data_IF_761457369329
#
_entry.id   IF_761457369329
#
_cell.length_a   1.000
_cell.length_b   1.000
_cell.length_c   1.000
_cell.angle_alpha   90.00
_cell.angle_beta   90.00
_cell.angle_gamma   90.00
#
_symmetry.space_group_name_H-M   'P 1'
#
loop_
_entity.id
_entity.type
_entity.pdbx_description
1 polymer ?
#
# COMPACT_ATOMS: atom_id res chain seq x y z
N UNK A 1 -32.83 -49.05 -73.13
CA UNK A 1 -33.85 -48.56 -72.19
C UNK A 1 -34.13 -48.37 -70.86
N UNK A 2 -33.45 -47.91 -69.90
CA UNK A 2 -34.05 -48.67 -68.68
C UNK A 2 -32.95 -46.61 -67.98
N UNK A 3 -33.63 -46.46 -66.79
CA UNK A 3 -33.48 -45.14 -66.69
C UNK A 3 -33.83 -44.62 -65.29
N UNK A 4 -32.50 -43.80 -64.39
CA UNK A 4 -32.56 -43.36 -62.98
C UNK A 4 -32.13 -43.96 -62.04
N UNK A 5 -31.42 -44.04 -60.93
CA UNK A 5 -30.97 -42.89 -59.70
C UNK A 5 -29.39 -43.26 -59.26
N UNK A 6 -29.53 -41.85 -58.69
CA UNK A 6 -29.29 -41.51 -57.47
C UNK A 6 -28.13 -40.48 -56.90
N UNK A 7 -28.43 -39.05 -56.83
CA UNK A 7 -27.11 -38.63 -56.40
C UNK A 7 -27.84 -38.76 -54.92
N UNK A 8 -26.51 -39.06 -53.61
CA UNK A 8 -26.78 -38.46 -51.89
C UNK A 8 -25.39 -39.11 -51.75
N UNK A 9 -24.35 -38.20 -51.60
CA UNK A 9 -22.88 -37.96 -51.14
C UNK A 9 -22.74 -36.73 -50.01
N UNK A 10 -23.81 -36.20 -49.24
CA UNK A 10 -23.29 -34.89 -49.05
C UNK A 10 -23.95 -34.73 -47.59
N UNK A 11 -24.16 -35.67 -46.77
CA UNK A 11 -24.84 -35.23 -45.29
C UNK A 11 -24.49 -36.46 -43.86
N UNK A 12 -23.41 -36.10 -43.90
CA UNK A 12 -22.44 -36.79 -43.15
C UNK A 12 -21.80 -36.33 -41.97
N UNK A 13 -21.41 -35.35 -42.45
CA UNK A 13 -20.21 -34.84 -41.23
C UNK A 13 -20.21 -33.36 -40.71
N UNK A 14 -21.42 -32.97 -40.83
CA UNK A 14 -22.23 -31.82 -39.37
C UNK A 14 -22.99 -32.34 -38.29
N UNK A 15 -23.11 -33.68 -38.04
CA UNK A 15 -23.05 -34.15 -36.97
C UNK A 15 -22.11 -34.30 -35.49
N UNK A 16 -20.45 -33.95 -35.70
CA UNK A 16 -19.68 -34.27 -34.83
C UNK A 16 -18.85 -33.08 -34.36
N UNK A 17 -20.16 -31.64 -34.22
CA UNK A 17 -19.83 -30.66 -33.00
C UNK A 17 -20.67 -30.45 -32.33
N UNK A 18 -21.44 -31.44 -31.98
CA UNK A 18 -22.22 -30.82 -30.84
C UNK A 18 -21.98 -31.58 -29.99
N UNK A 19 -21.01 -32.30 -29.67
CA UNK A 19 -20.61 -33.19 -28.40
C UNK A 19 -19.28 -32.31 -27.83
N UNK A 20 -19.01 -31.04 -27.82
CA UNK A 20 -18.66 -30.57 -26.97
C UNK A 20 -18.85 -30.72 -25.42
N UNK A 21 -17.76 -30.85 -24.86
CA UNK A 21 -17.88 -31.89 -23.43
C UNK A 21 -18.23 -30.38 -22.37
N UNK A 22 -19.76 -30.10 -21.83
CA UNK A 22 -20.01 -29.16 -21.05
C UNK A 22 -19.00 -28.83 -20.23
N UNK A 23 -16.90 -29.21 -19.96
CA UNK A 23 -16.20 -29.00 -19.26
C UNK A 23 -15.86 -27.48 -19.78
N UNK A 24 -15.61 -27.92 -21.53
CA UNK A 24 -14.85 -26.55 -21.98
C UNK A 24 -15.36 -25.33 -22.42
N UNK A 25 -16.45 -24.68 -21.88
CA UNK A 25 -17.19 -23.64 -21.82
C UNK A 25 -16.26 -23.11 -20.24
N UNK A 26 -16.89 -24.06 -19.04
CA UNK A 26 -16.09 -23.68 -17.73
C UNK A 26 -14.80 -23.35 -17.89
N UNK A 27 -14.14 -23.82 -18.66
CA UNK A 27 -12.82 -23.79 -18.80
C UNK A 27 -12.14 -22.58 -19.33
N UNK A 28 -12.70 -22.00 -20.12
CA UNK A 28 -12.36 -20.82 -20.96
C UNK A 28 -13.04 -19.68 -20.33
N UNK A 29 -14.16 -19.63 -19.25
CA UNK A 29 -14.36 -18.75 -19.03
C UNK A 29 -13.51 -18.62 -17.60
N UNK A 30 -13.07 -19.61 -16.66
CA UNK A 30 -11.89 -19.59 -15.66
C UNK A 30 -10.72 -19.14 -16.33
N UNK A 31 -10.15 -19.00 -17.30
CA UNK A 31 -8.80 -18.65 -17.69
C UNK A 31 -9.10 -17.32 -18.41
N UNK A 32 -10.46 -16.99 -18.91
CA UNK A 32 -10.88 -15.36 -18.77
C UNK A 32 -10.75 -14.68 -17.56
N UNK A 33 -11.03 -15.19 -16.59
CA UNK A 33 -11.25 -14.55 -15.30
C UNK A 33 -9.95 -14.22 -14.55
N UNK A 34 -9.20 -15.20 -14.80
CA UNK A 34 -7.88 -15.28 -14.32
C UNK A 34 -6.83 -14.26 -15.45
N UNK A 35 -7.19 -13.92 -16.29
CA UNK A 35 -6.31 -13.04 -17.33
C UNK A 35 -7.08 -11.47 -16.71
N UNK A 36 -8.08 -11.45 -16.83
CA UNK A 36 -8.36 -10.27 -16.48
C UNK A 36 -8.09 -9.53 -14.85
N UNK A 37 -8.03 -10.59 -13.99
CA UNK A 37 -7.11 -9.94 -12.78
C UNK A 37 -5.61 -10.24 -12.93
N UNK A 38 -5.10 -10.48 -13.52
CA UNK A 38 -3.29 -11.21 -13.76
C UNK A 38 -2.70 -9.54 -13.68
N UNK A 39 -3.10 -7.87 -13.60
CA UNK A 39 -2.30 -7.23 -12.92
C UNK A 39 -3.41 -6.52 -12.01
N UNK A 40 -4.18 -7.50 -11.87
CA UNK A 40 -4.42 -6.87 -9.95
C UNK A 40 -3.08 -7.21 -8.78
N UNK A 41 -2.73 -6.14 -7.96
CA UNK A 41 -2.23 -5.97 -6.70
C UNK A 41 -2.43 -7.61 -5.93
N UNK A 42 -2.22 -8.09 -5.58
CA UNK A 42 -2.23 -9.51 -5.30
C UNK A 42 -2.59 -8.55 -3.32
N UNK A 43 -3.42 -8.75 -2.71
CA UNK A 43 -3.94 -8.53 -1.82
C UNK A 43 -4.05 -9.41 -0.93
N UNK A 44 -4.37 -10.36 -1.07
CA UNK A 44 -4.56 -11.36 0.12
C UNK A 44 -3.86 -11.98 0.84
N UNK A 45 -2.52 -11.19 1.18
CA UNK A 45 -1.47 -11.80 1.64
C UNK A 45 -2.00 -11.10 3.13
N UNK A 46 -2.69 -10.30 3.30
CA UNK A 46 -3.39 -9.74 4.39
C UNK A 46 -3.80 -10.34 4.83
N UNK A 47 -4.36 -10.84 6.45
CA UNK A 47 -4.93 -11.47 7.13
C UNK A 47 -6.37 -10.41 7.27
N UNK A 48 -7.39 -11.01 8.25
CA UNK A 48 -8.54 -10.26 8.62
C UNK A 48 -8.07 -9.44 9.61
N UNK A 49 -7.40 -9.82 10.71
CA UNK A 49 -6.65 -8.51 10.89
C UNK A 49 -5.92 -7.92 10.86
N UNK A 50 -5.04 -7.97 9.49
CA UNK A 50 -4.61 -6.87 8.73
C UNK A 50 -5.35 -5.92 8.23
N UNK A 51 -6.81 -6.35 8.04
CA UNK A 51 -7.88 -5.36 7.61
C UNK A 51 -8.70 -4.18 8.79
N UNK A 52 -8.68 -5.43 10.03
CA UNK A 52 -8.69 -4.50 10.97
C UNK A 52 -8.23 -3.30 11.49
N UNK A 53 -6.58 -3.80 11.14
CA UNK A 53 -5.19 -2.93 11.64
C UNK A 53 -5.36 -1.44 10.84
N UNK A 54 -5.34 -2.04 9.45
CA UNK A 54 -5.60 -0.93 8.36
C UNK A 54 -6.58 0.31 8.85
N UNK A 55 -7.91 -0.94 8.96
CA UNK A 55 -9.06 0.57 8.80
C UNK A 55 -8.90 1.44 10.28
N UNK A 56 -8.48 0.74 11.11
CA UNK A 56 -8.58 1.39 12.76
C UNK A 56 -7.17 2.29 12.45
N UNK A 57 -6.24 2.24 11.52
CA UNK A 57 -4.74 3.20 11.57
C UNK A 57 -5.99 4.36 10.74
N UNK A 58 -6.69 4.02 9.73
CA UNK A 58 -7.27 5.00 8.99
C UNK A 58 -7.88 5.77 9.74
N UNK A 59 -8.52 5.37 10.04
CA UNK A 59 -9.44 6.64 11.75
C UNK A 59 -8.20 7.63 12.12
N UNK A 60 -7.17 6.46 12.84
CA UNK A 60 -6.00 7.34 13.31
C UNK A 60 -5.39 8.65 12.33
N UNK A 61 -5.18 8.18 11.73
CA UNK A 61 -4.70 9.05 10.90
C UNK A 61 -5.27 10.01 10.78
N UNK A 62 -6.84 9.88 9.85
CA UNK A 62 -8.01 11.27 9.69
C UNK A 62 -7.84 11.46 10.91
N UNK A 63 -7.85 11.31 11.95
CA UNK A 63 -7.99 12.24 13.39
C UNK A 63 -6.62 12.98 13.47
N UNK A 64 -5.23 12.63 13.07
CA UNK A 64 -3.87 12.99 13.10
C UNK A 64 -3.97 14.37 12.25
N UNK A 65 -4.61 14.39 11.61
CA UNK A 65 -4.82 15.08 9.86
C UNK A 65 -5.42 16.50 10.33
N UNK A 66 -6.82 15.64 11.16
CA UNK A 66 -7.51 16.95 11.63
C UNK A 66 -7.24 17.82 12.52
N UNK A 67 -6.43 16.88 13.54
CA UNK A 67 -5.76 17.72 15.12
C UNK A 67 -4.36 18.38 14.05
N UNK A 68 -4.04 18.17 13.51
CA UNK A 68 -2.82 18.97 12.81
C UNK A 68 -3.76 20.30 11.97
N UNK A 69 -4.81 20.12 11.42
CA UNK A 69 -5.14 21.00 10.52
C UNK A 69 -5.59 22.32 11.46
N UNK A 70 -6.22 21.76 13.07
CA UNK A 70 -6.48 22.52 14.39
C UNK A 70 -5.43 23.62 14.42
N UNK A 71 -4.08 22.52 15.19
CA UNK A 71 -3.17 23.09 15.94
C UNK A 71 -2.55 24.18 14.25
N UNK A 72 -2.13 24.12 13.26
CA UNK A 72 -1.40 24.95 12.48
C UNK A 72 -2.34 26.75 12.85
N UNK A 73 -3.80 26.15 12.61
CA UNK A 73 -4.17 27.22 12.33
C UNK A 73 -4.11 28.10 13.61
N UNK A 74 -4.38 27.55 14.72
CA UNK A 74 -3.91 28.20 16.10
C UNK A 74 -3.12 28.51 16.13
N UNK A 75 -1.66 27.78 15.75
CA UNK A 75 -0.68 28.55 16.30
C UNK A 75 -0.15 29.86 14.86
N UNK A 76 -0.59 29.86 13.66
CA UNK A 76 -0.63 30.72 13.09
C UNK A 76 -1.18 31.48 13.07
N UNK A 77 -2.51 31.80 14.08
CA UNK A 77 -3.10 32.67 14.54
C UNK A 77 -2.23 33.80 15.74
N UNK A 78 -1.84 32.71 16.56
CA UNK A 78 -1.13 32.95 17.94
C UNK A 78 0.16 33.92 17.10
N UNK A 79 0.87 33.18 16.07
CA UNK A 79 2.36 33.94 15.85
C UNK A 79 1.79 35.20 15.08
N UNK A 80 0.84 35.34 14.35
CA UNK A 80 0.33 37.02 13.55
C UNK A 80 -0.01 37.84 15.08
N UNK A 81 -0.80 36.96 16.03
CA UNK A 81 -1.14 38.50 17.45
C UNK A 81 0.31 38.83 17.96
N UNK A 82 1.19 37.64 18.08
CA UNK A 82 2.44 38.24 19.14
C UNK A 82 3.32 38.53 18.68
N UNK A 83 3.25 38.92 17.11
CA UNK A 83 4.51 39.51 16.23
C UNK A 83 5.95 38.48 16.29
N UNK A 84 6.17 37.34 16.95
CA UNK A 84 7.13 36.35 17.38
C UNK A 84 6.42 35.01 16.40
N UNK A 85 7.44 34.25 15.73
CA UNK A 85 8.10 32.83 15.31
C UNK A 85 7.87 32.15 16.74
N UNK A 86 7.13 30.85 16.44
CA UNK A 86 7.49 29.95 17.41
C UNK A 86 8.04 28.80 16.85
N UNK A 87 9.38 28.75 17.38
CA UNK A 87 10.53 27.61 17.42
C UNK A 87 9.92 25.96 18.22
N UNK A 88 10.33 25.09 17.02
CA UNK A 88 10.53 24.00 17.61
C UNK A 88 11.02 23.85 18.99
N UNK A 89 10.28 23.73 20.02
CA UNK A 89 11.10 22.92 21.58
C UNK A 89 10.66 21.33 21.94
N UNK A 90 11.42 20.80 23.00
CA UNK A 90 10.75 19.72 23.28
C UNK A 90 9.80 19.85 24.38
N UNK A 91 9.07 20.62 24.78
CA UNK A 91 8.28 20.78 24.94
C UNK A 91 6.35 21.35 24.60
N UNK A 92 6.94 22.02 23.36
CA UNK A 92 6.00 22.40 22.62
C UNK A 92 5.51 21.59 21.78
N UNK A 93 6.92 20.61 21.10
CA UNK A 93 6.75 19.18 20.21
C UNK A 93 5.87 17.97 21.15
N UNK A 94 6.42 18.13 22.91
CA UNK A 94 5.39 17.01 23.31
C UNK A 94 4.32 17.70 23.47
N UNK A 95 3.53 19.09 23.49
CA UNK A 95 2.06 19.19 23.36
C UNK A 95 1.68 18.39 22.61
N UNK A 96 2.10 19.06 21.13
CA UNK A 96 1.72 18.72 19.87
C UNK A 96 1.28 16.98 19.85
N UNK A 97 2.44 16.91 20.27
CA UNK A 97 2.58 15.09 19.78
C UNK A 97 1.52 14.44 20.78
N UNK A 98 1.44 14.77 22.59
CA UNK A 98 0.35 14.44 22.93
C UNK A 98 -0.91 14.71 22.54
N UNK A 99 -1.16 16.03 22.13
CA UNK A 99 -2.78 16.58 21.37
C UNK A 99 -2.90 15.37 20.31
N UNK A 100 -1.85 15.21 19.16
CA UNK A 100 -2.65 14.34 18.32
C UNK A 100 -2.80 12.85 18.90
N UNK A 101 -2.05 12.61 19.82
CA UNK A 101 -1.44 11.05 19.89
C UNK A 101 -3.06 10.58 20.89
N UNK A 102 -3.26 11.58 21.53
CA UNK A 102 -4.58 11.63 22.34
C UNK A 102 -6.15 11.28 21.09
N UNK A 103 -6.19 12.13 20.30
CA UNK A 103 -6.86 12.15 19.25
C UNK A 103 -6.73 10.91 18.20
N UNK A 104 -5.64 10.13 18.28
CA UNK A 104 -5.90 9.20 17.59
C UNK A 104 -6.18 8.00 18.46
N UNK A 105 -5.34 7.76 19.75
CA UNK A 105 -6.16 6.85 20.79
C UNK A 105 -7.77 6.90 20.78
N UNK A 106 -8.48 7.64 21.05
CA UNK A 106 -9.82 8.01 21.29
C UNK A 106 -10.53 7.10 19.81
N UNK A 107 -9.97 7.35 18.57
CA UNK A 107 -10.36 6.59 17.43
C UNK A 107 -9.96 5.29 16.88
N UNK A 108 -9.19 4.80 17.70
CA UNK A 108 -8.63 3.38 17.74
C UNK A 108 -9.88 2.52 17.94
N UNK A 109 -9.93 1.31 17.00
CA UNK A 109 -10.21 0.29 16.89
C UNK A 109 -9.51 -0.94 18.48
N UNK A 110 -10.51 -1.24 19.36
CA UNK A 110 -9.87 -1.88 20.17
C UNK A 110 -9.14 -3.26 19.83
N UNK A 111 -9.34 -4.04 19.11
CA UNK A 111 -8.65 -5.13 18.43
C UNK A 111 -7.62 -4.72 17.73
N UNK A 112 -7.39 -3.06 17.59
CA UNK A 112 -6.57 -3.25 16.34
C UNK A 112 -4.77 -3.29 16.70
N UNK A 113 -4.05 -3.88 16.67
CA UNK A 113 -2.31 -3.55 16.35
C UNK A 113 -1.94 -2.11 16.13
N UNK A 114 -1.01 -1.65 16.62
CA UNK A 114 -0.20 -0.66 16.54
C UNK A 114 0.97 -0.56 16.38
N UNK A 115 1.71 -0.25 15.06
CA UNK A 115 3.13 -0.06 14.78
C UNK A 115 3.97 1.12 14.50
N UNK A 116 5.17 1.17 14.95
CA UNK A 116 5.73 2.98 15.08
C UNK A 116 6.38 2.68 14.06
N UNK A 117 7.34 3.72 13.44
CA UNK A 117 8.02 3.95 12.76
C UNK A 117 8.70 5.27 12.82
N UNK A 118 10.07 5.56 13.05
CA UNK A 118 10.63 6.61 13.14
C UNK A 118 12.17 6.87 12.21
N UNK A 119 12.42 7.89 11.92
CA UNK A 119 13.47 8.66 11.17
C UNK A 119 14.06 9.53 12.19
N UNK A 120 15.28 8.52 12.39
CA UNK A 120 16.58 9.41 13.50
C UNK A 120 17.30 10.77 13.10
N UNK A 121 18.45 11.08 13.77
CA UNK A 121 18.75 12.29 12.99
C UNK A 121 20.03 12.07 12.21
N UNK A 122 20.01 10.67 11.92
CA UNK A 122 20.88 9.82 10.76
C UNK A 122 20.06 10.21 9.55
N UNK A 123 19.02 10.15 9.51
CA UNK A 123 17.76 10.51 8.53
C UNK A 123 17.96 8.81 8.11
N UNK A 124 18.03 7.91 8.99
CA UNK A 124 17.49 6.34 8.72
C UNK A 124 16.33 6.37 9.46
N UNK A 125 15.32 5.84 8.42
CA UNK A 125 14.30 4.95 8.38
C UNK A 125 14.16 4.10 9.68
N UNK A 126 13.47 3.59 11.09
CA UNK A 126 13.38 2.56 11.37
C UNK A 126 11.70 2.16 11.37
N UNK A 127 11.57 0.68 11.01
CA UNK A 127 10.12 0.33 11.06
C UNK A 127 9.97 -0.80 12.31
N UNK A 128 8.79 -0.67 13.18
CA UNK A 128 9.04 -1.69 14.15
C UNK A 128 8.90 -3.42 12.68
N UNK A 129 9.75 -4.40 13.29
CA UNK A 129 10.18 -5.29 12.48
C UNK A 129 9.03 -6.51 12.23
N UNK A 130 7.76 -5.97 13.80
CA UNK A 130 6.67 -7.13 13.42
C UNK A 130 5.24 -6.26 12.37
N UNK A 131 5.86 -5.01 12.05
CA UNK A 131 5.08 -4.54 11.29
C UNK A 131 4.13 -5.32 9.75
N UNK A 132 3.25 -5.31 9.83
CA UNK A 132 2.70 -6.49 8.82
C UNK A 132 3.31 -6.00 7.44
N UNK A 133 3.45 -6.64 6.37
CA UNK A 133 3.64 -6.25 4.69
C UNK A 133 2.21 -5.28 4.40
N UNK A 134 1.04 -5.34 5.27
CA UNK A 134 -0.10 -3.87 4.45
C UNK A 134 0.26 -3.13 5.07
N UNK A 135 0.86 -2.66 6.47
CA UNK A 135 0.70 -1.82 7.33
C UNK A 135 2.52 -1.03 6.76
N UNK A 136 3.61 -1.51 6.77
CA UNK A 136 4.74 -1.54 6.56
C UNK A 136 4.90 -0.50 5.54
N UNK A 137 3.87 -0.79 4.02
CA UNK A 137 4.72 0.20 3.02
C UNK A 137 3.83 1.75 3.24
N UNK A 138 2.63 2.16 4.21
CA UNK A 138 2.23 2.90 5.07
C UNK A 138 2.88 3.72 5.88
N UNK A 139 4.03 3.31 6.90
CA UNK A 139 5.07 3.48 7.69
C UNK A 139 6.12 4.25 6.85
N UNK A 140 6.59 3.04 5.98
CA UNK A 140 7.55 3.61 5.70
C UNK A 140 7.08 5.15 4.03
N UNK A 141 5.70 5.01 3.74
CA UNK A 141 5.36 6.40 3.29
C UNK A 141 5.85 7.34 3.75
N UNK A 142 5.15 7.27 5.43
CA UNK A 142 4.67 8.50 5.86
C UNK A 142 6.32 9.15 6.69
N UNK A 143 7.48 8.06 6.71
CA UNK A 143 8.94 8.23 7.36
C UNK A 143 9.76 8.71 6.21
N UNK A 144 9.17 8.58 4.49
CA UNK A 144 10.23 9.13 3.39
C UNK A 144 10.03 10.82 3.49
N UNK A 145 8.82 10.85 4.59
CA UNK A 145 8.69 12.65 4.22
C UNK A 145 10.22 13.27 5.23
N UNK A 146 9.69 12.72 6.52
CA UNK A 146 10.82 12.78 7.48
C UNK A 146 12.28 12.90 6.93
N UNK A 147 12.27 11.59 6.41
CA UNK A 147 13.38 11.75 5.71
C UNK A 147 14.00 12.56 4.94
N UNK A 148 12.98 12.67 3.99
CA UNK A 148 13.58 13.84 2.87
C UNK A 148 13.96 15.01 3.53
N UNK A 149 13.10 16.01 5.09
CA UNK A 149 12.94 16.97 5.79
C UNK A 149 14.36 16.96 6.56
N UNK A 150 15.02 15.70 7.09
CA UNK A 150 15.97 15.17 7.29
C UNK A 150 16.98 15.55 6.18
N UNK A 151 17.37 14.97 5.18
CA UNK A 151 18.41 15.02 4.39
C UNK A 151 18.51 16.17 3.71
N UNK A 152 17.65 17.07 3.14
CA UNK A 152 17.81 18.24 3.08
C UNK A 152 18.18 19.29 4.07
N UNK A 153 18.02 19.40 5.78
CA UNK A 153 18.25 20.08 6.89
C UNK A 153 19.37 19.60 7.52
N UNK A 154 19.90 18.46 7.14
CA UNK A 154 21.17 17.90 7.40
C UNK A 154 22.15 19.05 7.68
N UNK A 155 22.82 19.33 9.22
CA UNK A 155 23.98 20.26 9.00
C UNK A 155 25.02 18.84 9.17
N UNK A 156 26.38 19.62 9.40
CA UNK A 156 27.94 18.60 9.67
C UNK A 156 28.02 17.80 10.85
N UNK A 157 27.03 18.34 11.45
CA UNK A 157 26.95 17.78 12.74
C UNK A 157 26.06 16.39 13.23
N UNK A 158 26.01 15.19 13.17
CA UNK A 158 24.82 14.41 13.38
C UNK A 158 24.75 13.91 14.31
N UNK A 159 24.76 14.75 15.51
CA UNK A 159 24.37 15.02 16.84
C UNK A 159 23.46 15.44 16.53
N UNK A 160 22.79 16.68 16.10
CA UNK A 160 21.65 17.84 16.28
C UNK A 160 20.18 17.49 15.67
N UNK A 161 19.74 16.65 15.94
CA UNK A 161 18.03 16.71 15.68
C UNK A 161 17.92 17.99 14.20
N UNK A 162 17.09 17.76 13.26
CA UNK A 162 17.14 18.44 11.93
C UNK A 162 16.23 19.02 12.39
N UNK A 163 15.16 19.09 13.63
CA UNK A 163 13.71 19.96 13.86
C UNK A 163 14.57 20.67 15.00
N UNK A 164 15.66 20.90 15.32
CA UNK A 164 15.84 21.55 16.07
C UNK A 164 16.14 23.15 15.94
N UNK A 165 15.93 23.76 14.32
CA UNK A 165 15.63 24.80 13.71
C UNK A 165 14.20 25.05 13.22
N UNK A 166 13.62 24.22 13.48
CA UNK A 166 12.34 24.12 12.33
C UNK A 166 11.10 25.20 13.76
N UNK A 167 10.55 25.63 12.56
CA UNK A 167 9.15 26.11 13.00
C UNK A 167 8.14 25.14 13.44
N UNK A 168 7.79 25.65 14.85
CA UNK A 168 6.27 25.01 15.19
C UNK A 168 5.14 24.29 13.97
N UNK A 169 5.62 25.47 13.48
CA UNK A 169 4.05 25.42 12.01
C UNK A 169 4.89 24.31 10.67
N UNK A 170 6.01 24.66 10.57
CA UNK A 170 6.68 23.55 9.58
C UNK A 170 6.66 22.43 10.34
N UNK A 171 6.88 21.97 11.73
CA UNK A 171 6.85 20.37 12.04
C UNK A 171 6.03 20.20 11.39
N UNK A 172 4.69 20.70 12.27
CA UNK A 172 3.21 20.52 12.20
C UNK A 172 2.99 20.10 10.62
N UNK A 173 3.12 20.92 9.43
CA UNK A 173 3.05 20.59 8.60
C UNK A 173 3.58 19.45 7.50
N UNK A 174 5.06 19.09 8.19
CA UNK A 174 5.74 17.82 8.07
C UNK A 174 5.18 16.76 8.47
N UNK A 175 4.69 16.95 9.40
CA UNK A 175 3.56 15.72 10.59
C UNK A 175 2.66 15.63 9.41
N UNK A 176 1.60 16.32 9.26
CA UNK A 176 0.43 16.22 8.73
C UNK A 176 0.63 15.85 7.23
N UNK A 177 2.01 16.02 6.19
CA UNK A 177 2.11 15.70 5.69
C UNK A 177 2.61 13.92 5.18
N UNK A 178 3.17 13.54 6.24
CA UNK A 178 3.59 12.13 6.37
C UNK A 178 2.38 11.77 6.72
N UNK A 179 1.60 12.00 7.27
CA UNK A 179 0.45 11.48 7.77
C UNK A 179 -0.65 11.14 6.38
N UNK A 180 -0.61 12.43 5.42
CA UNK A 180 -1.29 12.17 4.09
C UNK A 180 -0.98 11.12 3.44
N UNK A 181 0.77 11.26 3.45
CA UNK A 181 1.64 9.91 2.50
C UNK A 181 0.61 8.59 2.90
N UNK A 182 0.60 8.53 4.55
CA UNK A 182 0.16 7.26 5.06
C UNK A 182 -1.00 6.91 4.44
N UNK A 183 -2.13 7.62 5.10
CA UNK A 183 -3.93 7.90 4.46
C UNK A 183 -3.47 7.25 2.86
N UNK A 184 -3.14 7.93 2.23
CA UNK A 184 -3.13 7.39 0.34
C UNK A 184 -2.81 6.23 0.48
N UNK A 185 -1.65 5.09 1.01
CA UNK A 185 -1.08 4.09 1.30
C UNK A 185 -2.48 3.45 1.54
N UNK A 186 -2.25 3.35 2.82
CA UNK A 186 -3.36 2.71 3.83
C UNK A 186 -4.97 2.56 3.04
N UNK A 187 -5.67 3.37 2.35
CA UNK A 187 -6.08 3.40 1.62
C UNK A 187 -6.51 2.52 0.17
N UNK A 188 -5.23 2.59 -0.09
CA UNK A 188 -4.61 1.61 -2.10
C UNK A 188 -4.56 0.05 -1.42
N UNK A 189 -4.14 0.26 -0.05
CA UNK A 189 -3.68 -1.33 0.40
C UNK A 189 -5.29 -2.34 0.95
N UNK A 190 -6.58 -1.13 1.62
CA UNK A 190 -7.31 -1.49 1.89
C UNK A 190 -8.48 -1.75 0.56
N UNK A 191 -8.36 -1.54 -0.49
CA UNK A 191 -8.62 -0.93 -1.74
C UNK A 191 -8.37 -2.63 -2.18
N UNK A 192 -6.93 -2.38 -2.79
CA UNK A 192 -6.11 -4.05 -2.76
C UNK A 192 -6.92 -4.88 -2.24
N UNK A 193 -6.84 -5.37 -1.09
CA UNK A 193 -7.62 -6.44 -0.37
C UNK A 193 -9.11 -6.59 -0.75
N UNK A 194 -10.23 -5.54 -1.10
CA UNK A 194 -11.37 -6.01 -0.80
C UNK A 194 -11.59 -6.55 -2.75
N UNK A 195 -10.71 -5.74 -3.54
CA UNK A 195 -11.07 -6.63 -5.39
C UNK A 195 -10.65 -7.72 -5.14
N UNK A 196 -9.46 -7.98 -4.80
CA UNK A 196 -8.96 -9.70 -4.71
C UNK A 196 -9.08 -10.60 -3.82
N UNK A 197 -9.35 -9.67 -2.73
CA UNK A 197 -10.16 -11.23 -1.45
C UNK A 197 -11.75 -11.63 -1.81
N UNK A 198 -11.92 -10.63 -3.03
CA UNK A 198 -13.56 -10.99 -3.36
C UNK A 198 -13.93 -12.22 -4.68
N UNK A 199 -12.53 -12.28 -5.20
CA UNK A 199 -12.43 -13.46 -6.01
C UNK A 199 -12.50 -14.87 -5.91
N UNK A 200 -12.96 -15.64 -6.38
CA UNK A 200 -13.39 -17.14 -6.35
C UNK A 200 -12.47 -18.06 -5.92
N UNK A 201 -12.25 -18.76 -4.89
CA UNK A 201 -11.03 -19.26 -4.07
C UNK A 201 -10.13 -20.30 -5.19
N UNK A 202 -10.52 -20.38 -6.46
CA UNK A 202 -10.03 -21.19 -7.62
C UNK A 202 -9.14 -20.03 -8.38
N UNK A 203 -10.00 -18.90 -8.58
CA UNK A 203 -9.29 -17.60 -9.05
C UNK A 203 -8.34 -17.14 -8.66
N UNK A 204 -8.03 -16.86 -7.32
CA UNK A 204 -7.10 -16.38 -6.33
C UNK A 204 -5.98 -17.45 -6.61
N UNK A 205 -5.91 -18.41 -6.18
CA UNK A 205 -4.92 -19.35 -6.54
C UNK A 205 -4.61 -19.82 -7.39
N UNK A 206 -5.16 -19.43 -8.79
CA UNK A 206 -4.29 -19.49 -9.70
C UNK A 206 -3.66 -18.49 -10.21
N UNK A 207 -4.36 -17.35 -9.83
CA UNK A 207 -3.42 -16.15 -9.99
C UNK A 207 -2.41 -16.08 -9.31
N UNK A 208 -2.20 -16.19 -7.82
CA UNK A 208 -0.67 -16.50 -7.26
C UNK A 208 0.16 -17.28 -7.16
N UNK A 209 -0.52 -18.34 -7.70
CA UNK A 209 0.46 -19.30 -8.14
C UNK A 209 1.44 -18.36 -10.10
N UNK A 210 0.27 -18.17 -10.55
CA UNK A 210 0.88 -16.98 -11.65
C UNK A 210 2.04 -16.33 -11.41
N UNK A 211 1.80 -15.59 -10.49
CA UNK A 211 2.13 -14.64 -10.10
C UNK A 211 3.74 -15.02 -9.44
N UNK A 212 3.42 -16.37 -8.16
CA UNK A 212 4.76 -16.52 -7.71
C UNK A 212 5.76 -17.17 -8.95
N UNK A 213 4.98 -17.53 -9.92
CA UNK A 213 5.70 -18.23 -11.34
C UNK A 213 6.65 -17.01 -11.78
N UNK A 214 6.21 -16.22 -12.00
CA UNK A 214 6.91 -14.45 -12.61
C UNK A 214 7.68 -13.96 -11.67
N UNK A 215 7.63 -14.17 -10.62
CA UNK A 215 8.65 -13.41 -10.00
C UNK A 215 9.84 -14.52 -9.44
N UNK A 216 9.36 -15.79 -9.91
CA UNK A 216 10.22 -16.95 -9.85
C UNK A 216 11.64 -16.98 -11.22
N UNK A 217 11.17 -16.27 -12.24
CA UNK A 217 11.19 -16.26 -13.48
C UNK A 217 12.32 -14.94 -13.48
N UNK A 218 11.59 -14.20 -13.00
CA UNK A 218 12.60 -12.97 -12.99
C UNK A 218 13.26 -12.63 -12.34
N UNK A 219 13.70 -13.34 -10.68
CA UNK A 219 14.32 -13.36 -10.29
C UNK A 219 15.68 -14.38 -10.66
N UNK A 220 15.56 -15.81 -11.92
CA UNK A 220 16.03 -16.06 -12.17
C UNK A 220 16.90 -15.23 -13.26
N UNK A 221 16.46 -14.66 -13.84
CA UNK A 221 16.58 -14.01 -14.94
C UNK A 221 17.53 -12.86 -14.47
N UNK A 222 17.44 -12.49 -13.63
CA UNK A 222 18.03 -10.99 -13.31
C UNK A 222 19.35 -12.03 -12.47
N UNK A 223 19.70 -13.07 -12.12
CA UNK A 223 20.66 -13.96 -11.50
C UNK A 223 21.42 -14.45 -12.90
N UNK A 224 20.67 -14.78 -13.97
CA UNK A 224 21.50 -15.06 -15.46
C UNK A 224 22.59 -13.79 -15.64
N UNK A 225 21.13 -12.57 -15.57
CA UNK A 225 22.40 -11.01 -15.95
C UNK A 225 23.27 -11.00 -15.06
N UNK A 226 23.06 -10.89 -13.92
CA UNK A 226 24.31 -10.35 -13.31
C UNK A 226 25.43 -11.41 -13.44
N UNK A 227 25.24 -12.98 -13.36
CA UNK A 227 26.42 -13.85 -13.62
C UNK A 227 26.96 -13.35 -15.36
N UNK A 228 26.33 -12.46 -16.07
CA UNK A 228 26.42 -12.62 -17.13
C UNK A 228 27.45 -11.30 -17.33
N UNK A 229 27.18 -10.44 -16.30
CA UNK A 229 27.92 -8.77 -15.83
C UNK A 229 29.62 -9.54 -15.31
N UNK A 230 29.43 -9.82 -14.34
CA UNK A 230 30.59 -10.76 -13.69
C UNK A 230 31.76 -11.14 -14.52
N UNK A 231 30.99 -12.00 -15.63
CA UNK A 231 32.30 -12.60 -16.32
C UNK A 231 32.41 -12.06 -17.71
N UNK A 232 32.66 -10.42 -17.68
CA UNK A 232 32.44 -9.85 -18.92
C UNK A 232 33.71 -9.09 -18.23
#
# INVERSE_FOLDING_TARGET
MTIFKSATYGLLMAAALLWFPPGARAELDFEAEVKKHLNDPIGCGCSEQDKTDLESRIKQVEAAIKEYESLIKETEAKERSGKEQLFLTDDNRGSVQGSVGFRMSTVRTANARSFAAETDAGCTIKINENATRCLRGALQDHEAVHKKACEANKGMNPFVDWRSKQRLVDYMREEQAGYQKEMERLKRELDTMKKYCSLDKSVRWALERRISMQEQLKEASENVNGLRKVLR
#
